data_IF_770153142886
#
_entry.id   IF_770153142886
#
_cell.length_a   1.000
_cell.length_b   1.000
_cell.length_c   1.000
_cell.angle_alpha   90.00
_cell.angle_beta   90.00
_cell.angle_gamma   90.00
#
_symmetry.space_group_name_H-M   'P 1'
#
loop_
_entity.id
_entity.type
_entity.pdbx_description
1 polymer ?
#
# COMPACT_ATOMS: atom_id res chain seq x y z
N UNK A 1 -21.23 8.45 30.69
CA UNK A 1 -21.47 8.90 28.88
C UNK A 1 -20.40 9.48 28.86
N UNK A 2 -19.81 11.03 29.30
CA UNK A 2 -18.25 11.43 28.91
C UNK A 2 -17.26 10.87 28.69
N UNK A 3 -17.28 10.06 29.06
CA UNK A 3 -15.61 9.05 29.11
C UNK A 3 -15.99 8.01 27.73
N UNK A 4 -16.74 7.93 27.31
CA UNK A 4 -17.07 6.75 26.21
C UNK A 4 -16.87 7.60 24.71
N UNK A 5 -17.41 9.32 24.97
CA UNK A 5 -16.99 10.07 24.19
C UNK A 5 -16.19 10.25 23.70
N UNK A 6 -15.18 10.41 24.48
CA UNK A 6 -13.82 11.06 24.91
C UNK A 6 -13.02 9.73 24.52
N UNK A 7 -13.46 8.31 24.28
CA UNK A 7 -12.75 7.23 23.83
C UNK A 7 -13.41 7.17 21.79
N UNK A 8 -14.50 7.77 21.54
CA UNK A 8 -14.89 7.34 20.24
C UNK A 8 -14.10 8.20 19.54
N UNK A 9 -13.98 9.72 20.32
CA UNK A 9 -12.77 10.83 19.67
C UNK A 9 -11.31 10.13 18.97
N UNK A 10 -10.88 10.01 20.44
CA UNK A 10 -9.16 9.14 20.26
C UNK A 10 -9.05 8.32 18.84
N UNK A 11 -10.17 6.94 18.84
CA UNK A 11 -10.75 6.46 17.49
C UNK A 11 -10.63 6.99 16.77
N UNK A 12 -10.85 8.32 16.46
CA UNK A 12 -11.19 8.47 15.20
C UNK A 12 -10.33 9.16 14.70
N UNK A 13 -9.94 9.90 15.95
CA UNK A 13 -8.52 10.81 15.36
C UNK A 13 -7.25 9.59 14.90
N UNK A 14 -7.26 8.41 15.21
CA UNK A 14 -6.03 7.77 15.04
C UNK A 14 -6.40 7.24 13.56
N UNK A 15 -7.69 7.19 13.03
CA UNK A 15 -7.66 6.96 11.82
C UNK A 15 -7.38 7.91 10.43
N UNK A 16 -7.47 9.18 11.14
CA UNK A 16 -6.76 10.09 10.40
C UNK A 16 -5.35 10.41 9.54
N UNK A 17 -4.48 8.80 9.87
CA UNK A 17 -3.16 9.53 9.02
C UNK A 17 -3.35 8.83 8.10
N UNK A 18 -3.67 10.28 7.49
CA UNK A 18 -2.43 11.46 6.69
C UNK A 18 -1.29 10.37 5.66
N UNK A 19 -1.46 11.02 4.09
CA UNK A 19 -0.49 10.20 3.66
C UNK A 19 0.84 10.73 3.91
N UNK A 20 1.79 9.90 5.07
CA UNK A 20 2.74 10.31 6.03
C UNK A 20 3.91 9.92 4.49
N UNK A 21 4.72 10.75 4.30
CA UNK A 21 5.65 10.34 3.72
C UNK A 21 7.10 9.15 4.56
N UNK A 22 7.20 8.47 3.39
CA UNK A 22 7.93 7.04 4.12
C UNK A 22 9.51 7.04 2.99
N UNK A 23 10.51 6.25 3.82
CA UNK A 23 11.87 6.36 3.40
C UNK A 23 11.35 4.61 2.79
N UNK A 24 11.08 3.74 3.69
CA UNK A 24 10.84 2.50 4.15
C UNK A 24 9.54 1.88 4.65
N UNK A 25 9.43 0.60 4.37
CA UNK A 25 8.32 0.14 4.67
C UNK A 25 8.00 0.47 6.18
N UNK A 26 8.77 -0.07 7.21
CA UNK A 26 9.42 0.02 8.47
C UNK A 26 8.25 1.58 8.83
N UNK A 27 8.07 2.64 7.80
CA UNK A 27 7.49 3.93 8.09
C UNK A 27 5.87 3.81 8.40
N UNK A 28 5.67 2.96 7.08
CA UNK A 28 3.95 2.92 7.42
C UNK A 28 3.37 1.80 8.20
N UNK A 29 2.31 2.01 8.69
CA UNK A 29 1.53 1.13 9.62
C UNK A 29 1.13 -0.12 8.87
N UNK A 30 0.61 -1.31 9.61
CA UNK A 30 -0.02 -2.34 9.25
C UNK A 30 -1.22 -2.39 8.35
N UNK A 31 -0.74 -3.02 7.11
CA UNK A 31 -1.95 -2.78 5.73
C UNK A 31 -1.56 -2.10 4.86
N UNK A 32 -0.60 -1.24 5.03
CA UNK A 32 -0.02 0.05 3.94
C UNK A 32 1.70 -0.52 3.69
N UNK A 33 2.20 -0.06 2.35
CA UNK A 33 2.89 -0.10 2.11
C UNK A 33 3.82 1.22 1.62
N UNK A 34 5.19 1.39 1.70
CA UNK A 34 5.72 2.74 1.09
C UNK A 34 5.93 2.43 0.20
N UNK A 35 5.12 3.50 -0.97
CA UNK A 35 5.79 3.81 -2.45
C UNK A 35 6.26 4.99 -2.89
N UNK A 36 6.76 5.14 -4.33
CA UNK A 36 7.64 6.47 -4.90
C UNK A 36 8.95 5.91 -5.04
N UNK A 37 9.32 4.47 -5.17
CA UNK A 37 11.01 3.75 -5.83
C UNK A 37 11.56 4.38 -6.98
N UNK A 38 10.99 5.49 -7.50
CA UNK A 38 11.92 6.07 -8.52
C UNK A 38 13.59 6.68 -8.29
N UNK A 39 13.26 7.00 -7.25
CA UNK A 39 14.38 7.80 -6.20
C UNK A 39 14.63 7.10 -4.80
N UNK A 40 16.00 6.49 -4.72
CA UNK A 40 15.94 6.33 -3.13
C UNK A 40 16.22 7.32 -1.90
N UNK A 41 16.50 8.76 -2.67
CA UNK A 41 16.80 9.72 -1.83
C UNK A 41 15.67 10.58 -1.54
N UNK A 42 14.29 10.76 -2.25
CA UNK A 42 13.18 11.12 -2.46
C UNK A 42 12.43 10.84 -1.33
N UNK A 43 11.27 11.04 -0.19
CA UNK A 43 10.59 10.35 0.41
C UNK A 43 9.36 10.17 -0.64
N UNK A 44 9.42 8.71 -0.46
CA UNK A 44 8.11 8.15 -0.64
C UNK A 44 6.64 8.53 0.36
N UNK A 45 5.20 7.60 -0.48
CA UNK A 45 4.32 7.82 0.40
C UNK A 45 3.80 6.26 1.07
N UNK A 46 3.28 6.48 1.94
CA UNK A 46 2.31 5.20 2.65
C UNK A 46 1.24 5.09 1.85
N UNK A 47 0.87 4.08 0.90
CA UNK A 47 -0.53 3.74 0.68
C UNK A 47 -0.97 2.23 0.94
N UNK A 48 -2.08 2.09 0.62
CA UNK A 48 -3.15 0.77 1.61
C UNK A 48 -2.27 -0.14 0.63
N UNK A 49 -1.97 -1.41 0.98
CA UNK A 49 -1.88 -2.87 0.47
C UNK A 49 -3.00 -2.50 -0.73
N UNK A 50 -2.74 -3.41 -1.99
CA UNK A 50 -3.36 -4.07 -2.62
C UNK A 50 -4.83 -4.79 -2.88
N UNK A 51 -5.86 -4.31 -2.79
CA UNK A 51 -7.17 -5.58 -2.68
C UNK A 51 -7.12 -6.39 -3.65
N UNK A 52 -8.15 -7.24 -3.97
CA UNK A 52 -8.65 -8.36 -4.66
C UNK A 52 -9.01 -7.17 -6.19
N UNK A 53 -8.85 -7.62 -7.31
CA UNK A 53 -8.77 -6.67 -8.76
C UNK A 53 -8.17 -5.46 -8.57
N UNK A 54 -7.52 -5.25 -7.90
CA UNK A 54 -6.82 -3.65 -7.54
C UNK A 54 -5.38 -3.85 -8.26
N UNK A 55 -4.49 -3.19 -9.25
CA UNK A 55 -3.36 -2.77 -9.37
C UNK A 55 -2.10 -3.02 -8.76
N UNK A 56 -1.84 -4.32 -9.25
CA UNK A 56 -0.26 -4.19 -7.63
C UNK A 56 0.99 -3.95 -8.35
N UNK A 57 1.68 -3.82 -7.59
CA UNK A 57 3.28 -3.88 -8.14
C UNK A 57 3.70 -5.51 -8.32
N UNK A 58 4.37 -6.41 -8.97
CA UNK A 58 4.40 -7.57 -9.02
C UNK A 58 5.89 -8.07 -8.69
N UNK A 59 6.97 -7.25 -8.51
CA UNK A 59 7.93 -7.35 -7.92
C UNK A 59 8.54 -6.70 -6.63
N UNK A 60 9.59 -7.42 -6.03
CA UNK A 60 9.71 -7.06 -4.77
C UNK A 60 10.28 -5.47 -5.54
N UNK A 61 10.58 -4.35 -4.44
CA UNK A 61 11.05 -3.14 -4.49
C UNK A 61 12.91 -3.44 -5.17
N UNK A 62 13.35 -2.83 -5.88
CA UNK A 62 14.47 -2.73 -6.24
C UNK A 62 15.50 -1.52 -4.95
N UNK A 63 14.34 -1.15 -4.44
CA UNK A 63 14.87 -0.11 -3.47
C UNK A 63 13.96 -0.26 -2.40
N UNK A 64 14.15 0.30 -1.06
CA UNK A 64 13.56 0.33 0.12
C UNK A 64 11.62 0.73 -0.48
N UNK A 65 11.87 0.79 -1.36
CA UNK A 65 10.14 1.45 -1.75
C UNK A 65 9.87 0.89 -3.07
N UNK A 66 8.14 0.80 -3.02
CA UNK A 66 8.04 0.16 -3.94
C UNK A 66 7.59 0.89 -5.13
N UNK A 67 7.51 0.96 -6.42
CA UNK A 67 7.82 1.97 -7.68
C UNK A 67 6.20 2.82 -7.59
N UNK A 68 5.28 2.16 -8.07
CA UNK A 68 3.68 3.26 -8.10
C UNK A 68 2.95 2.40 -7.00
N UNK A 69 2.73 1.00 -7.27
CA UNK A 69 1.66 0.15 -6.61
C UNK A 69 2.10 -0.72 -5.30
N UNK A 70 1.19 -0.94 -4.22
CA UNK A 70 1.27 -2.00 -3.08
C UNK A 70 1.74 -3.48 -3.59
N UNK A 71 2.00 -3.90 -3.22
CA UNK A 71 2.05 -5.26 -2.96
C UNK A 71 0.23 -5.79 -2.69
N UNK A 72 -0.01 -6.98 -3.17
CA UNK A 72 -1.63 -6.98 -2.35
C UNK A 72 -1.22 -7.62 -0.98
N UNK A 73 -2.54 -7.19 -0.68
CA UNK A 73 -2.96 -7.81 1.01
C UNK A 73 -2.25 -9.66 1.07
N UNK A 74 -2.34 -10.34 2.31
CA UNK A 74 -2.04 -11.38 2.33
C UNK A 74 -3.48 -12.11 1.82
N UNK A 75 -2.55 -13.53 1.38
CA UNK A 75 -4.03 -14.23 0.65
C UNK A 75 -4.19 -13.82 -0.33
N UNK A 76 -3.71 -12.92 -1.18
CA UNK A 76 -4.12 -12.61 -2.64
C UNK A 76 -2.75 -12.58 -3.47
N UNK A 77 -2.26 -13.21 -4.72
CA UNK A 77 -1.31 -13.11 -5.72
C UNK A 77 -1.84 -12.10 -6.78
N UNK A 78 -0.22 -11.21 -6.68
CA UNK A 78 -0.46 -10.27 -7.78
C UNK A 78 0.44 -10.83 -9.17
N UNK A 79 -0.98 -11.49 -10.23
CA UNK A 79 -0.55 -12.02 -11.52
C UNK A 79 -0.74 -11.22 -12.59
N UNK A 80 0.15 -11.41 -13.61
CA UNK A 80 0.59 -10.54 -15.11
C UNK A 80 -0.93 -11.20 -15.50
N UNK A 81 -1.97 -10.46 -15.87
CA UNK A 81 -3.08 -10.56 -16.84
C UNK A 81 -2.20 -11.16 -18.21
N UNK A 82 -2.08 -12.40 -18.66
CA UNK A 82 -1.57 -13.25 -20.01
C UNK A 82 -2.40 -13.17 -21.02
N UNK A 83 -3.19 -12.40 -21.33
CA UNK A 83 -3.72 -11.63 -22.40
C UNK A 83 -3.88 -10.37 -23.13
N UNK A 84 -3.06 -10.82 -24.23
CA UNK A 84 -2.49 -10.13 -25.67
C UNK A 84 -2.52 -8.49 -25.62
N UNK A 85 -1.42 -8.02 -25.95
CA UNK A 85 -1.47 -6.48 -26.24
C UNK A 85 -0.89 -5.71 -24.52
N UNK A 86 0.79 -5.37 -24.79
CA UNK A 86 1.88 -4.90 -23.57
C UNK A 86 1.06 -3.88 -23.26
N UNK A 87 -0.01 -3.92 -22.19
CA UNK A 87 -0.34 -2.85 -21.46
C UNK A 87 -1.11 -3.05 -20.68
N UNK A 88 -1.63 -4.62 -20.17
CA UNK A 88 -2.28 -4.91 -18.79
C UNK A 88 -1.35 -4.94 -18.24
N UNK A 89 -1.46 -3.86 -16.69
CA UNK A 89 -0.70 -4.51 -15.71
C UNK A 89 -1.57 -4.97 -14.64
N UNK A 90 -0.49 -5.74 -14.06
CA UNK A 90 -0.63 -7.16 -12.80
C UNK A 90 -1.69 -6.56 -12.01
N UNK A 91 -2.43 -7.17 -11.52
CA UNK A 91 -3.83 -7.61 -10.51
C UNK A 91 -3.16 -8.45 -9.52
N UNK A 92 -4.34 -8.16 -8.35
CA UNK A 92 -4.15 -9.10 -7.20
C UNK A 92 -5.27 -10.01 -7.13
N UNK A 93 -5.07 -11.13 -7.24
CA UNK A 93 -6.11 -12.38 -7.30
C UNK A 93 -6.14 -13.30 -6.16
N UNK A 94 -7.24 -13.80 -6.01
CA UNK A 94 -6.97 -15.10 -4.68
C UNK A 94 -5.92 -16.11 -5.55
N UNK A 95 -5.38 -16.64 -4.38
CA UNK A 95 -4.47 -17.52 -4.06
C UNK A 95 -5.05 -18.88 -4.37
#
# INVERSE_FOLDING_TARGET
>A
MKLLVFCLLIVIYTVSAFEKGCYSQVDCPDGYCCTGGISEWRKGVCRKMAEEGELCDPYPPSTAKYYLRCPCVEGLKCVKTEEVVSTKSPVCVRE
#
